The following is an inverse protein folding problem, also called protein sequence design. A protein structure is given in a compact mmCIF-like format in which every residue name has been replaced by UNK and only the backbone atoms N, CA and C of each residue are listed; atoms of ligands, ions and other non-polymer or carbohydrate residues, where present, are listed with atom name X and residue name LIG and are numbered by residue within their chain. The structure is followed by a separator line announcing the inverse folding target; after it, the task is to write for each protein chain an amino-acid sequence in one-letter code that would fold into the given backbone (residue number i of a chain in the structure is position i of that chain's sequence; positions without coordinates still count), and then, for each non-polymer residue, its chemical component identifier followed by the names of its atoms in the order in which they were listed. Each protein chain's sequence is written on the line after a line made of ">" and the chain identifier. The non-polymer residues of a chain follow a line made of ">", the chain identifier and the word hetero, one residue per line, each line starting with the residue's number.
data_IF_718010428998
#
_entry.id   IF_718010428998
#
_cell.length_a   1.000
_cell.length_b   1.000
_cell.length_c   1.000
_cell.angle_alpha   90.00
_cell.angle_beta   90.00
_cell.angle_gamma   90.00
#
_symmetry.space_group_name_H-M   'P 1'
#
loop_
_entity.id
_entity.type
_entity.pdbx_description
1 polymer ?
#
# COMPACT_ATOMS: atom_id res chain seq x y z
N UNK A 1 -24.00 57.23 38.98
CA UNK A 1 -23.66 55.84 38.94
C UNK A 1 -23.87 54.33 38.55
N UNK A 2 -23.51 53.92 37.71
CA UNK A 2 -23.86 52.22 36.91
C UNK A 2 -23.79 52.50 35.10
N UNK A 3 -23.34 52.74 34.16
CA UNK A 3 -22.66 51.71 33.52
C UNK A 3 -23.29 50.82 32.35
N UNK A 4 -23.14 51.18 31.27
CA UNK A 4 -23.67 50.60 30.34
C UNK A 4 -23.18 48.72 29.81
N UNK A 5 -23.80 47.86 29.71
CA UNK A 5 -23.46 46.77 29.34
C UNK A 5 -23.52 46.19 27.79
N UNK A 6 -22.96 46.80 26.85
CA UNK A 6 -22.86 46.30 25.18
C UNK A 6 -22.36 44.22 25.69
N UNK A 7 -23.75 43.66 25.44
CA UNK A 7 -23.06 42.48 25.28
C UNK A 7 -22.88 41.97 23.81
N UNK A 8 -21.53 41.79 23.23
CA UNK A 8 -20.52 41.60 22.61
C UNK A 8 -20.62 39.91 22.20
N UNK A 9 -21.65 39.81 21.40
CA UNK A 9 -21.45 38.35 20.85
C UNK A 9 -19.98 37.74 20.53
N UNK A 10 -19.85 36.92 21.24
CA UNK A 10 -18.55 36.24 20.95
C UNK A 10 -18.79 35.19 20.01
N UNK A 11 -19.01 35.55 18.91
CA UNK A 11 -18.83 34.24 18.06
C UNK A 11 -17.21 34.04 18.17
N UNK A 12 -17.72 32.55 18.63
CA UNK A 12 -16.22 31.50 18.93
C UNK A 12 -16.27 31.00 17.34
N UNK A 13 -15.19 31.51 15.99
CA UNK A 13 -14.58 31.45 15.58
C UNK A 13 -14.48 29.66 15.96
N UNK A 14 -14.13 28.51 16.01
CA UNK A 14 -13.71 27.53 16.15
C UNK A 14 -12.56 27.33 14.99
N UNK A 15 -11.02 28.00 15.40
CA UNK A 15 -10.46 27.71 14.26
C UNK A 15 -10.74 26.41 13.51
N UNK A 16 -11.30 26.14 12.17
CA UNK A 16 -11.11 25.08 11.53
C UNK A 16 -9.43 25.05 11.33
N UNK A 17 -9.35 24.23 12.09
CA UNK A 17 -7.64 23.53 11.90
C UNK A 17 -7.54 22.61 11.30
N UNK A 18 -7.46 23.13 9.66
CA UNK A 18 -6.84 22.60 8.97
C UNK A 18 -5.12 22.43 9.52
N UNK A 19 -4.75 22.01 10.38
CA UNK A 19 -3.83 21.72 10.23
C UNK A 19 -2.98 20.53 8.73
N UNK A 20 -2.71 21.31 8.59
CA UNK A 20 -2.14 20.46 7.14
C UNK A 20 -1.15 19.34 8.11
N UNK A 21 -1.51 18.27 8.13
CA UNK A 21 -1.00 17.14 8.84
C UNK A 21 0.38 16.72 7.45
N UNK A 22 1.70 16.78 7.61
CA UNK A 22 2.43 16.79 6.86
C UNK A 22 2.83 15.32 5.80
N UNK A 23 1.22 14.61 6.18
CA UNK A 23 0.90 13.20 5.39
C UNK A 23 0.45 13.52 4.43
N UNK A 24 0.61 12.97 3.40
CA UNK A 24 0.07 13.35 1.81
C UNK A 24 -0.66 11.67 1.75
N UNK A 25 -1.85 12.12 0.58
CA UNK A 25 -2.00 10.60 -0.03
C UNK A 25 -1.47 10.70 -1.54
N UNK A 26 -0.84 9.45 -2.06
CA UNK A 26 -0.81 9.64 -3.10
C UNK A 26 -0.21 7.90 -4.01
N UNK A 27 -0.50 8.13 -5.11
CA UNK A 27 0.39 6.40 -6.11
C UNK A 27 1.55 6.74 -5.80
N UNK A 28 1.70 5.26 -5.80
CA UNK A 28 3.40 5.02 -5.61
C UNK A 28 3.37 3.65 -6.99
N UNK A 29 3.58 3.61 -8.17
CA UNK A 29 3.20 2.42 -8.92
C UNK A 29 3.90 1.32 -8.76
N UNK A 30 5.46 1.61 -8.41
CA UNK A 30 6.08 0.43 -7.93
C UNK A 30 5.80 -0.37 -6.71
N UNK A 31 5.00 0.22 -5.64
CA UNK A 31 4.39 -0.23 -4.65
C UNK A 31 3.41 -0.53 -4.43
N UNK A 32 2.30 -0.14 -5.32
CA UNK A 32 1.00 -0.96 -6.12
C UNK A 32 1.62 -2.39 -6.57
N UNK A 33 2.20 -2.25 -7.67
CA UNK A 33 3.11 -3.22 -8.61
C UNK A 33 3.02 -4.58 -7.64
N UNK A 34 4.45 -4.10 -6.88
CA UNK A 34 4.71 -5.13 -5.96
C UNK A 34 3.66 -5.90 -5.55
N UNK A 35 2.46 -5.11 -4.82
CA UNK A 35 2.02 -5.92 -3.43
C UNK A 35 1.07 -6.50 -4.45
N UNK A 36 0.48 -6.18 -6.00
CA UNK A 36 -0.21 -6.66 -6.66
C UNK A 36 0.18 -7.87 -7.33
N UNK A 37 1.81 -8.14 -7.64
CA UNK A 37 2.38 -9.27 -8.00
C UNK A 37 2.13 -10.41 -6.91
N UNK A 38 2.38 -9.68 -5.73
CA UNK A 38 2.05 -10.84 -4.76
C UNK A 38 1.13 -11.23 -4.11
N UNK A 39 0.27 -10.64 -4.28
CA UNK A 39 -1.31 -11.16 -4.00
C UNK A 39 -1.75 -12.15 -4.95
N UNK A 40 -1.43 -11.58 -6.39
CA UNK A 40 -1.53 -12.78 -7.65
C UNK A 40 -1.03 -13.88 -7.37
N UNK A 41 0.33 -14.08 -6.35
CA UNK A 41 0.98 -15.22 -5.81
C UNK A 41 0.00 -16.26 -5.29
N UNK A 42 -0.59 -15.39 -4.02
CA UNK A 42 -1.81 -15.63 -3.30
C UNK A 42 -1.02 -15.62 -1.70
N UNK A 43 -0.34 -15.07 -1.74
CA UNK A 43 0.37 -14.92 -0.13
C UNK A 43 -0.45 -14.62 0.51
N UNK A 44 -0.52 -15.14 2.25
CA UNK A 44 -1.67 -14.84 3.08
C UNK A 44 -0.85 -13.82 3.79
N UNK A 45 0.42 -13.76 3.96
CA UNK A 45 0.86 -12.95 5.27
C UNK A 45 1.53 -13.94 6.36
N UNK A 46 1.92 -13.07 7.27
CA UNK A 46 2.51 -13.67 8.64
C UNK A 46 1.60 -12.49 9.33
N UNK A 47 0.75 -14.24 9.85
CA UNK A 47 -0.17 -13.27 10.70
C UNK A 47 -2.02 -13.77 10.95
N UNK A 48 -2.81 -13.31 11.98
CA UNK A 48 -3.96 -13.46 11.91
C UNK A 48 -5.06 -12.96 10.94
N UNK A 49 -4.75 -11.51 10.68
CA UNK A 49 -5.48 -10.84 9.49
C UNK A 49 -4.43 -11.43 7.96
N UNK A 50 -5.41 -11.59 6.76
CA UNK A 50 -4.73 -11.76 5.72
C UNK A 50 -4.19 -10.48 5.22
N UNK A 51 -3.15 -10.41 4.89
CA UNK A 51 -1.81 -9.31 4.63
C UNK A 51 -2.44 -8.77 2.81
N UNK A 52 -3.04 -9.73 2.42
CA UNK A 52 -3.07 -9.29 0.93
C UNK A 52 -5.20 -9.50 0.87
N UNK A 53 -5.69 -8.91 -0.15
CA UNK A 53 -6.83 -9.34 -0.03
C UNK A 53 -7.23 -10.68 -0.59
N UNK A 54 -7.98 -11.70 -0.18
CA UNK A 54 -8.22 -13.04 -0.54
C UNK A 54 -9.01 -13.04 -1.91
N UNK A 55 -10.08 -12.26 -2.36
CA UNK A 55 -10.60 -11.57 -3.21
C UNK A 55 -10.25 -10.87 -4.12
N UNK A 56 -9.11 -10.26 -4.38
CA UNK A 56 -8.20 -9.72 -5.28
C UNK A 56 -7.91 -10.71 -6.18
N UNK A 57 -6.67 -11.49 -6.26
CA UNK A 57 -6.31 -12.23 -7.03
C UNK A 57 -7.19 -12.96 -7.95
N UNK A 58 -8.02 -13.65 -7.30
CA UNK A 58 -9.62 -14.64 -8.10
C UNK A 58 -10.48 -13.48 -9.05
N UNK A 59 -10.47 -12.04 -8.94
CA UNK A 59 -10.98 -11.02 -9.46
C UNK A 59 -10.22 -10.28 -10.62
N UNK A 60 -9.06 -10.16 -10.17
CA UNK A 60 -7.65 -10.16 -10.94
C UNK A 60 -8.12 -11.03 -12.25
N UNK A 61 -7.90 -12.64 -12.29
CA UNK A 61 -7.70 -13.74 -12.86
C UNK A 61 -8.90 -13.35 -13.70
N UNK A 62 -9.92 -13.47 -13.27
CA UNK A 62 -11.38 -13.63 -13.84
C UNK A 62 -11.70 -12.42 -14.85
N UNK A 63 -10.90 -11.31 -14.67
CA UNK A 63 -11.26 -10.14 -15.16
C UNK A 63 -10.13 -10.03 -16.61
N UNK A 64 -9.09 -10.89 -16.15
CA UNK A 64 -8.18 -11.02 -17.34
C UNK A 64 -8.44 -12.21 -18.20
N UNK A 65 -9.25 -13.36 -18.11
CA UNK A 65 -9.13 -14.39 -18.40
C UNK A 65 -10.58 -13.77 -19.90
N UNK A 66 -11.51 -12.92 -18.90
CA UNK A 66 -12.94 -12.38 -19.84
C UNK A 66 -12.34 -11.17 -20.86
N UNK A 67 -10.93 -11.10 -20.80
CA UNK A 67 -10.15 -9.82 -21.78
C UNK A 67 -9.17 -10.98 -22.52
N UNK A 68 -9.51 -12.05 -23.05
CA UNK A 68 -8.22 -13.08 -23.35
C UNK A 68 -6.67 -12.74 -22.78
N UNK A 69 -6.60 -12.20 -21.80
CA UNK A 69 -5.21 -11.72 -21.51
C UNK A 69 -4.76 -13.10 -20.60
N UNK A 70 -5.28 -13.68 -19.51
CA UNK A 70 -5.02 -14.57 -18.64
C UNK A 70 -5.02 -16.08 -19.24
N UNK A 71 -4.22 -17.08 -18.61
CA UNK A 71 -3.70 -16.82 -17.54
C UNK A 71 -1.72 -16.37 -17.88
N UNK A 72 -1.66 -15.42 -17.46
CA UNK A 72 0.19 -14.73 -17.20
C UNK A 72 0.68 -15.97 -16.83
N UNK A 73 2.39 -15.26 -17.18
CA UNK A 73 3.19 -16.07 -16.56
C UNK A 73 2.89 -16.16 -14.95
N UNK A 74 2.67 -15.15 -14.85
CA UNK A 74 2.95 -15.31 -13.10
C UNK A 74 2.12 -15.80 -12.36
N UNK A 75 0.57 -15.95 -12.85
CA UNK A 75 -0.52 -16.86 -12.53
C UNK A 75 -0.05 -17.87 -13.05
N UNK A 76 0.37 -18.66 -13.82
CA UNK A 76 0.41 -19.74 -14.05
C UNK A 76 1.70 -20.43 -12.71
N UNK A 77 2.90 -19.47 -12.69
CA UNK A 77 3.57 -20.00 -11.66
C UNK A 77 3.07 -19.99 -10.54
N UNK A 78 2.05 -19.22 -9.91
CA UNK A 78 1.44 -18.29 -8.25
C UNK A 78 1.93 -19.74 -7.66
N UNK A 79 1.04 -21.06 -7.94
CA UNK A 79 0.82 -21.93 -7.27
C UNK A 79 2.28 -22.59 -6.34
N UNK A 80 3.42 -22.32 -7.20
CA UNK A 80 4.48 -23.00 -6.92
C UNK A 80 5.27 -22.09 -6.03
N UNK A 81 5.54 -20.65 -6.56
CA UNK A 81 5.94 -19.82 -6.28
C UNK A 81 5.01 -19.47 -4.84
N UNK A 82 4.00 -19.94 -4.56
CA UNK A 82 2.98 -20.11 -2.94
C UNK A 82 3.66 -20.69 -1.97
N UNK A 83 3.69 -21.52 -2.41
CA UNK A 83 4.10 -22.87 -1.63
C UNK A 83 5.65 -22.88 -1.18
N UNK A 84 6.67 -22.42 -2.23
CA UNK A 84 7.96 -22.58 -2.03
C UNK A 84 8.34 -21.51 -0.75
N UNK A 85 7.52 -20.06 -1.01
CA UNK A 85 7.67 -18.90 -0.55
C UNK A 85 7.08 -19.48 1.00
N UNK A 86 5.52 -19.95 1.24
CA UNK A 86 5.59 -20.57 2.72
C UNK A 86 6.05 -21.26 3.73
N UNK A 87 7.08 -22.27 2.44
CA UNK A 87 8.07 -23.13 3.19
C UNK A 87 9.28 -22.59 3.71
N UNK A 88 9.06 -20.94 3.38
CA UNK A 88 10.92 -20.47 3.59
C UNK A 88 10.49 -19.06 4.62
N UNK A 89 10.08 -18.43 5.62
CA UNK A 89 10.19 -17.78 6.36
C UNK A 89 11.37 -16.01 5.77
N UNK A 90 12.44 -16.75 5.39
CA UNK A 90 13.22 -15.58 4.66
C UNK A 90 12.28 -14.68 3.09
N UNK A 91 11.34 -15.22 2.63
CA UNK A 91 10.49 -14.99 1.66
C UNK A 91 9.56 -13.94 2.52
N UNK A 92 8.93 -13.74 4.17
CA UNK A 92 8.43 -12.16 4.76
C UNK A 92 8.80 -11.54 4.31
N UNK A 93 9.81 -10.65 4.45
CA UNK A 93 10.62 -9.75 4.03
C UNK A 93 10.51 -9.38 2.50
N UNK A 94 10.09 -9.84 1.73
CA UNK A 94 9.38 -9.36 0.22
C UNK A 94 8.14 -8.36 0.38
N UNK A 95 7.63 -8.51 1.48
CA UNK A 95 6.64 -7.66 1.89
C UNK A 95 6.47 -6.19 2.26
N UNK A 96 8.08 -6.03 2.37
CA UNK A 96 8.43 -4.89 3.39
C UNK A 96 9.12 -3.90 2.36
N UNK A 97 10.16 -4.79 1.32
CA UNK A 97 10.62 -4.21 0.23
C UNK A 97 9.94 -2.81 -0.69
N UNK A 98 9.14 -3.35 -0.97
CA UNK A 98 8.13 -1.82 -1.88
C UNK A 98 8.56 -0.88 -0.94
N UNK A 99 8.22 -0.83 0.32
CA UNK A 99 8.26 0.87 1.05
C UNK A 99 10.19 1.03 1.09
N UNK A 100 10.95 0.45 1.29
CA UNK A 100 12.28 0.89 0.74
C UNK A 100 12.68 1.49 -0.89
N UNK A 101 12.27 1.24 -1.62
CA UNK A 101 11.69 1.54 -2.65
C UNK A 101 10.70 2.47 -3.30
N UNK A 102 10.06 3.31 -2.86
CA UNK A 102 8.55 3.81 -2.93
C UNK A 102 9.15 4.43 -3.48
N UNK A 103 10.13 5.24 -4.16
CA UNK A 103 10.38 6.48 -5.04
C UNK A 103 10.84 5.61 -6.93
N UNK A 104 10.68 4.37 -6.21
CA UNK A 104 11.45 3.80 -7.51
C UNK A 104 10.13 3.30 -8.67
N UNK A 105 10.66 3.08 -10.06
CA UNK A 105 9.75 2.34 -11.45
C UNK A 105 9.49 0.92 -10.50
N UNK A 106 8.02 0.77 -11.40
CA UNK A 106 7.90 -0.91 -11.08
C UNK A 106 9.50 -1.72 -11.85
N UNK A 107 9.81 -1.32 -13.08
CA UNK A 107 11.10 -1.86 -13.82
C UNK A 107 12.11 -1.71 -13.24
N UNK A 108 12.36 -0.77 -11.78
CA UNK A 108 13.59 -0.45 -11.10
C UNK A 108 13.51 -1.05 -10.28
N UNK A 109 11.98 -1.69 -9.29
CA UNK A 109 11.97 -2.26 -8.42
C UNK A 109 12.52 -3.99 -9.08
N UNK A 110 12.04 -4.07 -10.37
CA UNK A 110 11.90 -5.93 -11.51
C UNK A 110 13.71 -5.96 -11.84
N UNK A 111 14.36 -4.84 -11.53
CA UNK A 111 16.22 -5.04 -12.34
C UNK A 111 17.06 -5.28 -11.58
N UNK A 112 17.08 -4.47 -9.63
CA UNK A 112 17.96 -5.18 -9.16
C UNK A 112 18.74 -3.95 -8.07
N UNK A 113 18.04 -3.19 -8.44
CA UNK A 113 18.77 -2.31 -7.73
C UNK A 113 17.96 -1.76 -6.22
N UNK A 114 16.85 -1.68 -5.99
CA UNK A 114 15.84 -2.10 -4.75
C UNK A 114 15.60 -3.67 -4.64
N UNK A 115 16.00 -4.51 -5.45
CA UNK A 115 16.04 -5.79 -4.76
C UNK A 115 17.70 -6.21 -4.08
N UNK A 116 18.28 -5.15 -4.47
CA UNK A 116 19.72 -5.50 -3.62
C UNK A 116 19.36 -5.75 -2.07
N UNK A 117 18.47 -4.68 -1.48
CA UNK A 117 18.07 -5.37 -0.07
C UNK A 117 17.14 -7.13 0.21
N UNK A 118 17.11 -7.09 -0.50
CA UNK A 118 16.07 -8.01 -0.48
C UNK A 118 17.11 -9.49 -1.04
N UNK A 119 17.96 -9.47 -1.62
CA UNK A 119 18.57 -10.19 -2.18
C UNK A 119 19.73 -11.14 -0.87
N UNK A 120 20.53 -9.21 -0.77
CA UNK A 120 20.90 -9.45 0.85
C UNK A 120 20.56 -9.93 1.70
N UNK A 121 19.52 -10.53 1.91
CA UNK A 121 19.03 -11.44 3.03
C UNK A 121 18.22 -12.85 2.39
N UNK A 122 18.68 -13.27 1.11
CA UNK A 122 18.70 -14.36 0.29
C UNK A 122 20.03 -14.81 0.31
N UNK A 123 20.13 -15.92 1.43
CA UNK A 123 21.56 -16.39 1.41
C UNK A 123 21.61 -17.44 1.06
N UNK A 124 20.75 -18.35 0.33
CA UNK A 124 21.17 -19.55 -0.19
C UNK A 124 20.92 -19.08 -2.09
N UNK A 125 21.34 -20.32 -2.44
CA UNK A 125 21.11 -20.31 -4.21
C UNK A 125 19.91 -20.88 -4.61
N UNK A 126 19.26 -21.79 -4.07
CA UNK A 126 17.94 -22.24 -3.94
C UNK A 126 16.63 -20.56 -3.74
N UNK A 127 16.91 -20.01 -2.79
CA UNK A 127 16.08 -18.90 -2.27
C UNK A 127 16.44 -17.68 -3.45
N UNK A 128 17.94 -17.53 -3.81
CA UNK A 128 17.86 -16.54 -4.83
C UNK A 128 17.40 -16.93 -6.45
N UNK A 129 17.61 -18.09 -6.20
CA UNK A 129 16.75 -18.60 -8.19
C UNK A 129 15.33 -18.85 -8.19
N UNK A 130 14.47 -18.82 -6.73
CA UNK A 130 13.33 -18.78 -6.30
C UNK A 130 13.09 -17.19 -6.91
N UNK A 131 14.04 -16.05 -6.55
CA UNK A 131 13.17 -15.19 -6.32
C UNK A 131 13.81 -14.41 -7.47
N UNK A 132 14.05 -14.88 -8.51
CA UNK A 132 15.19 -14.62 -10.01
C UNK A 132 13.39 -15.01 -10.45
N UNK A 133 12.61 -15.90 -10.14
CA UNK A 133 11.96 -16.82 -10.90
C UNK A 133 10.69 -16.42 -10.93
N UNK A 134 10.75 -15.23 -9.64
CA UNK A 134 9.39 -14.32 -8.81
C UNK A 134 9.42 -13.41 -10.20
N UNK A 135 10.29 -12.40 -10.24
CA UNK A 135 10.94 -11.45 -10.55
C UNK A 135 10.86 -11.57 -12.18
N UNK A 136 10.82 -13.08 -12.42
CA UNK A 136 10.97 -12.75 -14.23
C UNK A 136 9.55 -12.98 -14.33
N UNK A 137 8.69 -13.62 -13.98
CA UNK A 137 7.01 -13.81 -13.37
C UNK A 137 6.44 -12.73 -13.62
N UNK A 138 6.86 -12.04 -12.76
CA UNK A 138 6.36 -9.87 -12.95
C UNK A 138 6.47 -9.85 -13.66
N UNK A 139 7.93 -9.66 -14.19
CA UNK A 139 8.16 -8.44 -15.10
C UNK A 139 7.05 -8.99 -16.46
N UNK A 140 7.09 -10.74 -16.56
CA UNK A 140 6.00 -10.66 -17.82
C UNK A 140 4.58 -9.91 -17.22
N UNK A 141 3.97 -9.97 -16.12
CA UNK A 141 2.95 -9.72 -16.29
C UNK A 141 2.56 -8.22 -16.14
N UNK A 142 3.85 -7.17 -15.91
CA UNK A 142 4.03 -5.59 -16.31
C UNK A 142 3.51 -5.66 -17.08
N UNK A 143 4.67 -5.80 -18.16
CA UNK A 143 4.16 -6.01 -19.69
C UNK A 143 2.88 -6.31 -20.16
N UNK A 144 2.61 -7.74 -19.74
CA UNK A 144 1.09 -8.15 -20.60
C UNK A 144 0.26 -7.27 -20.16
N UNK A 145 0.12 -7.08 -19.15
CA UNK A 145 -1.43 -6.97 -18.31
C UNK A 145 -1.13 -5.46 -17.45
N UNK A 146 -0.44 -5.46 -16.70
CA UNK A 146 -0.83 -4.90 -15.71
C UNK A 146 -0.72 -3.17 -15.81
N UNK A 147 0.57 -3.10 -16.77
CA UNK A 147 0.17 -1.23 -16.78
C UNK A 147 -0.70 -0.94 -17.86
N UNK A 148 -1.32 -1.61 -18.81
CA UNK A 148 -2.82 -1.40 -19.49
C UNK A 148 -3.94 -1.05 -18.17
N UNK A 149 -4.08 -2.54 -17.29
CA UNK A 149 -5.04 -2.42 -16.45
C UNK A 149 -5.34 -1.12 -15.71
N UNK A 150 -3.61 -0.65 -14.88
CA UNK A 150 -3.50 0.56 -14.28
C UNK A 150 -4.20 2.12 -15.42
N UNK A 151 -3.82 2.08 -16.26
CA UNK A 151 -4.27 3.39 -16.92
C UNK A 151 -6.02 3.07 -17.61
N UNK A 152 -6.55 1.79 -17.74
CA UNK A 152 -7.74 1.55 -17.57
C UNK A 152 -8.70 1.79 -16.79
N UNK A 153 -8.05 1.88 -15.14
CA UNK A 153 -8.46 2.17 -13.64
C UNK A 153 -7.80 3.53 -13.05
N UNK A 154 -7.39 4.42 -14.05
CA UNK A 154 -6.43 5.44 -13.36
C UNK A 154 -7.76 6.68 -12.78
N UNK A 155 -8.91 6.56 -13.30
CA UNK A 155 -9.81 7.53 -13.33
C UNK A 155 -10.75 7.23 -11.69
N UNK A 156 -11.28 6.13 -11.57
CA UNK A 156 -11.36 5.12 -10.47
C UNK A 156 -10.48 5.00 -8.90
N UNK A 157 -9.43 5.09 -9.83
CA UNK A 157 -7.82 5.54 -8.83
C UNK A 157 -8.04 6.63 -7.96
N UNK A 158 -7.93 7.81 -8.90
CA UNK A 158 -8.28 8.94 -8.32
C UNK A 158 -9.03 9.38 -7.29
N UNK A 159 -10.47 8.45 -7.91
CA UNK A 159 -11.17 9.00 -7.55
C UNK A 159 -11.23 8.43 -5.69
N UNK A 160 -10.95 7.21 -5.69
CA UNK A 160 -10.37 6.73 -4.57
C UNK A 160 -9.40 7.07 -3.59
N UNK A 161 -8.20 7.96 -4.46
CA UNK A 161 -7.57 8.37 -3.53
C UNK A 161 -7.23 9.32 -3.52
N UNK A 162 -8.31 10.76 -3.77
CA UNK A 162 -9.17 11.68 -3.18
C UNK A 162 -10.02 11.06 -1.77
N UNK A 163 -11.27 10.32 -2.05
CA UNK A 163 -11.87 9.80 -0.65
C UNK A 163 -11.00 9.64 0.23
N UNK A 164 -9.77 8.70 -0.08
CA UNK A 164 -8.21 8.61 1.16
C UNK A 164 -7.83 9.68 1.84
N UNK A 165 -7.69 10.75 0.89
CA UNK A 165 -6.99 11.44 1.40
C UNK A 165 -8.16 12.73 2.45
N UNK A 166 -9.16 13.04 1.93
CA UNK A 166 -10.72 13.34 2.80
C UNK A 166 -11.02 12.69 3.88
N UNK A 167 -10.57 11.43 4.09
CA UNK A 167 -10.82 10.48 5.20
C UNK A 167 -9.89 10.80 6.29
N UNK A 168 -8.61 10.58 5.74
CA UNK A 168 -7.62 11.32 6.50
C UNK A 168 -7.27 11.99 6.94
N UNK A 169 -7.70 13.47 6.88
CA UNK A 169 -8.16 14.71 7.36
C UNK A 169 -9.52 14.88 8.17
N UNK A 170 -10.39 14.22 7.82
CA UNK A 170 -11.12 14.77 8.61
C UNK A 170 -11.57 13.82 9.70
N UNK A 171 -11.37 12.73 9.83
CA UNK A 171 -11.49 11.67 10.85
C UNK A 171 -10.00 10.55 11.20
N UNK A 172 -9.42 10.42 10.43
CA UNK A 172 -8.17 9.61 11.05
C UNK A 172 -7.12 10.00 11.30
N UNK A 173 -6.73 11.08 11.13
CA UNK A 173 -5.54 11.85 11.47
C UNK A 173 -5.66 12.72 12.85
N UNK A 174 -7.19 13.21 12.77
CA UNK A 174 -7.04 13.61 14.53
C UNK A 174 -7.40 12.64 15.62
N UNK A 175 -8.09 11.87 15.00
CA UNK A 175 -8.46 10.31 15.89
C UNK A 175 -6.96 9.80 16.31
N UNK A 176 -6.24 9.52 15.65
CA UNK A 176 -4.88 9.02 16.17
C UNK A 176 -3.60 10.01 16.09
N UNK A 177 -3.90 11.35 16.56
CA UNK A 177 -2.87 12.86 16.00
C UNK A 177 -2.07 12.63 17.42
N UNK A 178 -2.45 12.68 18.64
CA UNK A 178 -1.64 12.24 19.99
C UNK A 178 -0.82 10.71 19.99
N UNK A 179 -1.49 10.08 18.81
CA UNK A 179 0.07 8.82 18.83
C UNK A 179 0.87 9.25 17.68
N UNK A 180 0.64 10.66 16.58
CA UNK A 180 1.45 10.72 15.48
C UNK A 180 2.34 11.68 16.50
N UNK A 181 1.89 12.43 17.13
CA UNK A 181 2.90 13.32 17.95
C UNK A 181 3.97 12.80 18.93
N UNK A 182 3.42 11.91 20.02
CA UNK A 182 4.04 10.86 20.47
C UNK A 182 5.36 10.56 19.40
N UNK A 183 5.20 9.99 18.63
CA UNK A 183 6.25 9.13 17.90
C UNK A 183 6.87 10.52 17.03
N UNK A 184 6.72 11.41 16.80
CA UNK A 184 7.48 12.26 15.98
C UNK A 184 7.32 12.12 14.26
N UNK A 185 5.60 11.54 14.16
CA UNK A 185 5.59 11.24 13.06
C UNK A 185 4.72 12.13 12.59
N UNK A 186 5.07 13.74 12.49
CA UNK A 186 4.88 14.41 12.05
C UNK A 186 4.25 14.98 10.28
N UNK A 187 4.96 13.91 9.52
CA UNK A 187 4.78 13.96 8.10
C UNK A 187 4.98 12.51 7.42
N UNK A 188 4.16 12.21 6.32
CA UNK A 188 4.67 11.14 5.75
C UNK A 188 3.83 10.80 4.27
N UNK A 189 3.87 9.54 4.00
CA UNK A 189 2.94 9.43 2.58
C UNK A 189 2.34 8.16 2.79
N UNK A 190 1.02 8.38 2.22
CA UNK A 190 -0.21 6.89 2.52
C UNK A 190 0.00 6.56 1.19
N UNK A 191 -0.05 5.47 0.65
CA UNK A 191 -0.42 4.81 -0.89
C UNK A 191 -0.89 4.02 -0.35
N UNK A 192 -2.36 4.02 -1.04
CA UNK A 192 -3.65 2.91 -1.33
C UNK A 192 -2.75 2.26 -2.58
N UNK A 193 -2.99 1.02 -1.87
CA UNK A 193 -3.06 -0.48 -3.12
C UNK A 193 -4.38 -0.94 -2.78
N UNK A 194 -4.76 -1.80 -4.46
CA UNK A 194 -5.53 -2.43 -4.73
C UNK A 194 -5.32 -3.88 -3.95
N UNK A 195 -4.36 -4.24 -4.13
CA UNK A 195 -4.02 -5.89 -3.76
C UNK A 195 -4.18 -6.14 -1.84
N UNK A 196 -3.66 -5.10 -1.25
CA UNK A 196 -3.57 -5.15 -0.13
C UNK A 196 -4.95 -5.42 1.03
N UNK A 197 -4.94 -6.45 1.91
CA UNK A 197 -6.17 -6.55 2.91
C UNK A 197 -5.58 -5.10 3.99
N UNK A 198 -6.70 -6.00 5.34
CA UNK A 198 -7.03 -4.95 6.00
C UNK A 198 -5.81 -4.57 6.74
N UNK A 199 -4.69 -5.49 6.81
CA UNK A 199 -3.58 -5.20 7.74
C UNK A 199 -2.38 -4.42 6.69
N UNK A 200 -2.33 -2.95 6.80
CA UNK A 200 -1.45 -2.07 6.10
C UNK A 200 -0.20 -2.25 6.55
N UNK A 201 0.68 -1.64 5.83
CA UNK A 201 2.16 -1.81 6.06
C UNK A 201 3.06 -0.21 6.16
N UNK A 202 3.60 -0.14 7.49
CA UNK A 202 4.42 1.06 8.12
C UNK A 202 5.86 0.94 7.83
N UNK A 203 6.86 1.70 7.04
CA UNK A 203 7.75 2.15 7.47
C UNK A 203 8.28 3.33 7.86
N UNK A 204 8.62 3.31 9.03
CA UNK A 204 8.89 4.53 9.77
C UNK A 204 10.04 5.39 9.08
N UNK A 205 9.83 6.48 9.59
CA UNK A 205 10.25 8.08 8.33
C UNK A 205 11.71 7.88 9.42
N UNK A 206 12.87 8.66 8.67
CA UNK A 206 13.81 9.47 9.18
C UNK A 206 14.23 10.97 9.09
N UNK A 207 15.05 11.59 9.70
CA UNK A 207 14.91 12.96 9.12
C UNK A 207 15.41 13.35 8.08
N UNK A 208 15.46 12.52 6.93
CA UNK A 208 15.89 12.46 5.62
C UNK A 208 14.53 11.95 4.55
N UNK A 209 13.70 11.20 5.25
CA UNK A 209 12.60 10.30 4.06
C UNK A 209 11.66 10.51 5.53
N UNK A 210 10.17 10.89 4.44
CA UNK A 210 9.00 10.65 4.92
C UNK A 210 8.24 9.42 5.61
N UNK A 211 7.72 9.27 6.61
CA UNK A 211 6.98 8.09 6.80
C UNK A 211 6.32 7.39 5.94
N UNK A 212 6.20 5.77 5.15
CA UNK A 212 5.20 5.63 4.23
C UNK A 212 4.61 4.79 4.75
N UNK A 213 3.28 4.36 4.54
CA UNK A 213 1.99 3.32 4.89
C UNK A 213 1.38 3.42 3.58
N UNK A 214 1.15 1.58 3.34
CA UNK A 214 0.57 1.08 2.48
C UNK A 214 -0.49 0.27 2.75
N UNK A 215 -2.13 0.59 2.17
CA UNK A 215 -3.02 0.32 2.87
C UNK A 215 -3.62 0.06 1.92
N UNK A 216 -4.65 -0.58 2.58
CA UNK A 216 -5.95 -1.14 1.35
C UNK A 216 -6.43 0.23 0.51
N UNK A 217 -6.75 -0.26 -0.50
CA UNK A 217 -7.58 1.01 -1.10
C UNK A 217 -9.04 0.53 -1.05
N UNK A 218 -9.74 1.25 -0.50
CA UNK A 218 -11.55 0.72 -0.52
C UNK A 218 -11.85 0.35 -1.62
N UNK A 219 -12.50 -0.82 -1.75
CA UNK A 219 -13.36 -1.03 -3.10
C UNK A 219 -14.22 -0.31 -2.98
N UNK A 220 -15.34 0.55 -2.04
CA UNK A 220 -16.43 1.06 -2.23
C UNK A 220 -16.32 2.57 -0.98
N UNK A 221 -17.26 3.73 -0.80
CA UNK A 221 -17.06 4.55 0.04
C UNK A 221 -17.68 4.14 1.87
N UNK A 222 -18.34 2.28 1.27
CA UNK A 222 -18.66 1.75 2.83
C UNK A 222 -17.48 0.87 3.62
N UNK A 223 -17.21 0.69 2.93
CA UNK A 223 -15.74 -0.75 3.46
C UNK A 223 -14.70 0.66 3.74
N UNK A 224 -14.29 1.93 3.29
CA UNK A 224 -13.46 3.03 3.41
C UNK A 224 -13.24 3.21 4.84
N UNK A 225 -13.84 2.40 5.84
CA UNK A 225 -13.85 2.70 7.15
C UNK A 225 -12.47 1.41 7.66
N UNK A 226 -12.97 0.31 7.02
CA UNK A 226 -11.73 -0.99 7.76
C UNK A 226 -10.56 -1.11 6.85
N UNK A 227 -10.38 0.48 5.75
CA UNK A 227 -9.04 0.86 4.60
C UNK A 227 -7.92 0.75 5.52
N UNK A 228 -8.20 1.41 7.17
CA UNK A 228 -6.96 1.83 8.21
C UNK A 228 -6.89 1.35 9.38
N UNK A 229 -6.62 0.25 9.57
CA UNK A 229 -6.31 -0.35 10.40
C UNK A 229 -4.84 -0.34 10.46
N UNK A 230 -3.90 0.34 11.22
CA UNK A 230 -2.69 0.27 11.62
C UNK A 230 -1.95 -0.71 13.09
N UNK A 231 -1.93 -1.76 12.40
CA UNK A 231 -1.60 -2.48 13.53
C UNK A 231 0.39 -1.88 13.85
N UNK A 232 0.58 -1.09 14.55
CA UNK A 232 1.81 -0.42 15.39
C UNK A 232 1.78 -1.37 15.95
N UNK A 233 3.20 -1.91 15.79
CA UNK A 233 4.07 -3.17 17.11
C UNK A 233 4.84 -2.33 17.41
#
# INVERSE_FOLDING_TARGET
>A
MRRLAIVATLLWTVPCLSAQSGWTVRSAPAVEFWYHAMALVGLQGFGALPLYDPGYGPAVRSGREARGIGPTALERQAPSLRAAFEADSTFELLHFLPLYASTATPEQLLTGNAPGLAAAALHTREQRALFDRFLAAARTDLDAAWSTERRTRAAAQNAALAEVERRWADAIAPAIGGYLERYGLTSGVIVPVPGLGTDGRFLAGSAESPALVAVQLPRDSAHAADAAFFVVR
#
